data_IF_703939397461
#
_entry.id   IF_703939397461
#
_cell.length_a   1.000
_cell.length_b   1.000
_cell.length_c   1.000
_cell.angle_alpha   90.00
_cell.angle_beta   90.00
_cell.angle_gamma   90.00
#
_symmetry.space_group_name_H-M   'P 1'
#
loop_
_entity.id
_entity.type
_entity.pdbx_description
1 polymer ?
#
# COMPACT_ATOMS: atom_id res chain seq x y z
N UNK A 1 32.74 8.26 17.60
CA UNK A 1 32.01 7.55 16.50
C UNK A 1 30.61 7.24 16.90
N UNK A 2 29.58 7.40 15.48
CA UNK A 2 28.17 7.22 15.73
C UNK A 2 27.82 6.21 15.90
N UNK A 3 26.99 5.99 17.24
CA UNK A 3 26.59 4.53 17.91
C UNK A 3 25.21 4.24 16.22
N UNK A 4 25.52 2.82 15.54
CA UNK A 4 24.68 2.82 14.56
C UNK A 4 23.16 2.53 15.58
N UNK A 5 22.04 3.29 15.44
CA UNK A 5 20.90 3.11 15.42
C UNK A 5 20.68 1.92 15.44
N UNK A 6 19.58 1.32 16.06
CA UNK A 6 19.19 0.17 15.83
C UNK A 6 17.65 0.11 15.05
N UNK A 7 17.31 -0.66 14.24
CA UNK A 7 16.75 -0.31 12.71
C UNK A 7 15.06 -0.18 13.37
N UNK A 8 14.53 -0.52 14.58
CA UNK A 8 13.34 0.00 15.04
C UNK A 8 13.52 1.58 15.59
N UNK A 9 14.94 2.25 15.68
CA UNK A 9 14.63 3.54 16.01
C UNK A 9 14.72 4.58 14.86
N UNK A 10 15.88 4.22 14.03
CA UNK A 10 15.51 4.77 12.42
C UNK A 10 14.62 4.74 12.04
N UNK A 11 13.61 3.72 11.91
CA UNK A 11 12.03 3.60 11.71
C UNK A 11 10.99 4.33 12.31
N UNK A 12 11.02 4.97 13.54
CA UNK A 12 10.49 5.47 14.23
C UNK A 12 10.52 7.46 14.07
N UNK A 13 11.84 7.32 14.11
CA UNK A 13 12.80 8.58 13.78
C UNK A 13 12.30 8.92 12.10
N UNK A 14 11.88 8.29 11.38
CA UNK A 14 12.44 9.01 9.83
C UNK A 14 11.36 9.55 9.36
N UNK A 15 11.99 10.88 9.04
CA UNK A 15 11.26 11.96 8.44
C UNK A 15 11.74 12.26 7.23
N UNK A 16 11.23 13.36 6.48
CA UNK A 16 11.81 14.09 5.76
C UNK A 16 11.37 14.05 4.21
N UNK A 17 11.87 14.84 3.35
CA UNK A 17 10.87 15.17 1.78
C UNK A 17 11.23 13.98 1.19
N UNK A 18 9.81 13.50 0.63
CA UNK A 18 9.78 12.38 -0.06
C UNK A 18 10.27 13.09 -1.31
N UNK A 19 9.48 13.83 -1.51
CA UNK A 19 9.72 14.41 -3.03
C UNK A 19 10.57 15.02 -3.24
N UNK A 20 11.64 15.01 -3.63
CA UNK A 20 13.16 15.51 -4.02
C UNK A 20 13.24 16.30 -5.66
N UNK A 21 14.13 16.99 -5.89
CA UNK A 21 14.54 16.53 -7.26
C UNK A 21 14.64 15.43 -7.86
N UNK A 22 14.56 15.75 -9.27
CA UNK A 22 14.53 14.72 -10.04
C UNK A 22 13.19 13.52 -9.70
N UNK A 23 12.43 13.86 -9.08
CA UNK A 23 11.17 12.91 -8.48
C UNK A 23 10.21 13.23 -9.54
N UNK A 24 9.57 12.30 -9.67
CA UNK A 24 8.24 12.38 -10.49
C UNK A 24 6.98 11.56 -9.64
N UNK A 25 5.92 11.52 -9.80
CA UNK A 25 4.86 10.62 -9.52
C UNK A 25 4.87 9.88 -10.62
N UNK A 26 4.54 8.47 -10.11
CA UNK A 26 3.46 8.06 -11.16
C UNK A 26 2.40 7.60 -10.39
N UNK A 27 1.45 6.80 -11.07
CA UNK A 27 0.17 6.76 -11.07
C UNK A 27 0.74 4.93 -10.62
N UNK A 28 0.32 3.95 -9.45
CA UNK A 28 0.57 2.90 -8.80
C UNK A 28 -0.36 1.89 -9.30
N UNK A 29 -1.78 2.09 -9.56
CA UNK A 29 -2.66 1.51 -9.81
C UNK A 29 -2.62 1.28 -11.09
N UNK A 30 -2.33 0.10 -11.29
CA UNK A 30 -2.47 -0.45 -13.21
C UNK A 30 -3.65 -1.60 -13.05
N UNK A 31 -4.56 -0.60 -13.77
CA UNK A 31 -6.15 -1.53 -14.18
C UNK A 31 -5.95 -2.92 -14.85
N UNK A 32 -4.99 -3.44 -15.82
CA UNK A 32 -4.53 -4.28 -16.32
C UNK A 32 -4.02 -5.33 -15.72
N UNK A 33 -3.47 -5.31 -14.87
CA UNK A 33 -2.75 -6.47 -13.80
C UNK A 33 -3.80 -6.86 -13.02
N UNK A 34 -5.05 -6.86 -13.30
CA UNK A 34 -5.90 -7.68 -12.69
C UNK A 34 -6.01 -9.29 -12.58
N UNK A 35 -5.85 -9.62 -11.99
CA UNK A 35 -6.46 -11.64 -12.27
C UNK A 35 -7.78 -12.18 -12.24
N UNK A 36 -8.45 -11.44 -13.40
CA UNK A 36 -10.31 -12.06 -13.04
C UNK A 36 -10.67 -13.30 -12.64
N UNK A 37 -9.75 -14.28 -12.88
CA UNK A 37 -10.41 -15.38 -12.14
C UNK A 37 -9.88 -15.55 -10.57
N UNK A 38 -9.67 -14.26 -9.99
CA UNK A 38 -10.01 -14.27 -8.38
C UNK A 38 -11.01 -13.89 -8.10
N UNK A 39 -11.74 -14.32 -7.41
CA UNK A 39 -13.06 -13.86 -6.59
C UNK A 39 -12.69 -14.07 -5.00
N UNK A 40 -13.74 -13.05 -4.16
CA UNK A 40 -14.64 -12.23 -4.70
C UNK A 40 -13.21 -10.89 -5.43
N UNK A 41 -14.42 -9.77 -6.31
CA UNK A 41 -13.85 -8.56 -7.08
C UNK A 41 -14.22 -7.82 -5.99
N UNK A 42 -13.26 -6.64 -5.83
CA UNK A 42 -13.64 -5.89 -5.00
C UNK A 42 -13.26 -4.33 -5.33
N UNK A 43 -13.85 -3.42 -5.79
CA UNK A 43 -13.95 -2.45 -6.46
C UNK A 43 -12.80 -1.67 -5.76
N UNK A 44 -11.81 -1.11 -6.77
CA UNK A 44 -11.02 -0.21 -5.95
C UNK A 44 -9.60 -1.17 -5.34
N UNK A 45 -9.92 -2.07 -5.32
CA UNK A 45 -9.18 -3.61 -4.80
C UNK A 45 -8.54 -4.91 -5.72
N UNK A 46 -8.07 -4.47 -6.17
CA UNK A 46 -7.29 -5.73 -7.39
C UNK A 46 -6.72 -6.64 -6.36
N UNK A 47 -6.91 -7.80 -7.07
CA UNK A 47 -6.02 -9.10 -6.51
C UNK A 47 -6.65 -9.24 -5.32
N UNK A 48 -7.68 -9.13 -4.90
CA UNK A 48 -8.04 -9.20 -3.31
C UNK A 48 -8.08 -10.96 -3.28
N UNK A 49 -7.71 -11.51 -2.17
CA UNK A 49 -7.50 -12.54 -1.85
C UNK A 49 -7.43 -12.72 0.21
N UNK A 50 -7.81 -13.82 0.32
CA UNK A 50 -7.42 -14.34 1.46
C UNK A 50 -7.36 -15.67 2.06
N UNK A 51 -5.98 -16.08 2.56
CA UNK A 51 -5.56 -17.04 2.95
C UNK A 51 -6.50 -18.28 3.72
N UNK A 52 -7.10 -18.72 2.62
CA UNK A 52 -8.12 -19.64 3.18
C UNK A 52 -8.85 -20.28 4.94
N UNK A 53 -8.13 -20.87 5.98
CA UNK A 53 -9.02 -20.76 7.04
C UNK A 53 -8.62 -19.72 8.34
N UNK A 54 -7.35 -18.38 7.47
CA UNK A 54 -7.14 -17.39 8.39
C UNK A 54 -7.69 -16.27 7.79
N UNK A 55 -7.83 -15.61 9.29
CA UNK A 55 -8.31 -13.90 9.12
C UNK A 55 -6.66 -13.07 8.60
N UNK A 56 -6.39 -13.78 7.09
CA UNK A 56 -5.03 -13.27 6.64
C UNK A 56 -6.02 -12.77 5.10
N UNK A 57 -5.53 -11.38 4.75
CA UNK A 57 -6.10 -10.80 3.98
C UNK A 57 -4.89 -10.16 3.13
N UNK A 58 -5.07 -10.19 1.52
CA UNK A 58 -4.09 -9.64 1.00
C UNK A 58 -4.92 -8.96 -0.35
N UNK A 59 -4.22 -7.60 -0.73
CA UNK A 59 -4.71 -6.90 -2.16
C UNK A 59 -3.81 -6.70 -2.97
N UNK A 60 -4.06 -5.88 -4.45
CA UNK A 60 -2.90 -5.45 -4.62
C UNK A 60 -2.88 -3.90 -5.30
N UNK A 61 -2.70 -2.90 -4.54
CA UNK A 61 -2.58 -1.59 -4.95
C UNK A 61 -3.71 -1.09 -5.06
N UNK A 62 -4.46 -0.68 -3.84
CA UNK A 62 -5.93 -0.56 -3.80
C UNK A 62 -5.74 0.83 -3.72
N UNK A 63 -7.06 1.87 -4.17
CA UNK A 63 -7.48 3.12 -3.98
C UNK A 63 -7.49 3.13 -2.36
N UNK A 64 -7.43 4.30 -1.96
CA UNK A 64 -8.83 4.50 -0.80
C UNK A 64 -9.80 3.96 -0.40
N UNK A 65 -11.08 3.97 -1.69
CA UNK A 65 -12.43 3.52 -1.39
C UNK A 65 -12.20 1.96 -1.72
N UNK A 66 -11.14 1.25 -2.55
CA UNK A 66 -10.53 -0.12 -2.20
C UNK A 66 -10.62 -0.58 -0.95
N UNK A 67 -9.82 0.33 -0.44
CA UNK A 67 -9.31 0.33 1.43
C UNK A 67 -11.00 -0.11 2.02
N UNK A 68 -11.52 0.71 1.69
CA UNK A 68 -13.21 0.78 2.68
C UNK A 68 -13.40 -0.65 2.12
N UNK A 69 -14.16 -0.93 1.03
CA UNK A 69 -14.48 -1.77 0.16
C UNK A 69 -14.36 -3.04 1.02
N UNK A 70 -12.47 -3.42 1.01
CA UNK A 70 -11.64 -4.60 1.90
C UNK A 70 -12.31 -4.50 3.29
N UNK A 71 -12.27 -3.66 3.93
CA UNK A 71 -12.80 -3.18 5.56
C UNK A 71 -14.37 -3.61 5.64
N UNK A 72 -15.13 -3.27 4.86
CA UNK A 72 -16.66 -3.64 4.71
C UNK A 72 -16.73 -5.25 4.51
N UNK A 73 -15.95 -5.67 3.89
CA UNK A 73 -16.07 -6.73 2.73
C UNK A 73 -15.86 -8.09 3.88
N UNK A 74 -14.46 -7.46 4.58
CA UNK A 74 -14.06 -8.40 6.13
C UNK A 74 -14.71 -8.28 7.31
N UNK A 75 -15.79 -7.09 7.09
CA UNK A 75 -16.76 -7.10 8.29
C UNK A 75 -15.60 -6.30 9.25
N UNK A 76 -15.31 -5.35 9.28
CA UNK A 76 -14.76 -4.69 10.24
C UNK A 76 -15.11 -4.12 11.26
N UNK A 77 -16.27 -4.06 10.81
CA UNK A 77 -17.15 -3.19 11.34
C UNK A 77 -18.70 -3.39 11.37
N UNK A 78 -19.28 -4.42 11.93
CA UNK A 78 -20.48 -5.17 11.68
C UNK A 78 -21.26 -5.46 12.97
N UNK A 79 -22.92 -5.14 12.94
CA UNK A 79 -23.56 -5.12 13.85
C UNK A 79 -23.26 -3.90 15.48
N UNK A 80 -22.25 -3.32 15.11
CA UNK A 80 -21.95 -2.33 16.19
C UNK A 80 -20.40 -2.71 16.82
N UNK A 81 -20.48 -3.88 16.37
CA UNK A 81 -19.10 -4.52 16.79
C UNK A 81 -17.46 -4.13 15.91
N UNK A 82 -16.87 -3.84 16.67
CA UNK A 82 -15.66 -3.09 15.72
C UNK A 82 -14.36 -4.12 15.85
N UNK A 83 -13.71 -5.05 14.96
CA UNK A 83 -12.72 -5.70 15.23
C UNK A 83 -11.53 -4.96 14.81
N UNK A 84 -10.52 -5.16 15.32
CA UNK A 84 -9.33 -4.35 15.53
C UNK A 84 -8.53 -5.12 13.87
N UNK A 85 -8.12 -4.60 12.96
CA UNK A 85 -7.30 -4.83 12.04
C UNK A 85 -6.27 -4.16 11.66
N UNK A 86 -5.57 -4.67 11.70
CA UNK A 86 -3.92 -4.45 11.51
C UNK A 86 -3.84 -4.13 10.08
N UNK A 87 -3.51 -2.79 9.21
CA UNK A 87 -3.43 -2.61 7.58
C UNK A 87 -1.70 -2.39 7.54
N UNK A 88 -1.00 -3.68 6.78
CA UNK A 88 0.21 -3.02 6.75
C UNK A 88 0.75 -3.34 5.55
N UNK A 89 1.34 -2.23 4.76
CA UNK A 89 2.04 -2.43 3.85
C UNK A 89 3.41 -2.88 3.36
N UNK A 90 3.74 -4.03 3.03
CA UNK A 90 4.87 -4.63 2.44
C UNK A 90 5.87 -3.43 1.33
N UNK A 91 5.21 -2.60 1.43
CA UNK A 91 6.13 -2.06 0.26
C UNK A 91 7.43 -0.89 0.84
N UNK A 92 8.13 -1.22 0.45
CA UNK A 92 9.87 -0.30 1.04
C UNK A 92 10.19 1.25 0.27
N UNK A 93 8.94 1.36 -0.32
CA UNK A 93 8.84 2.27 -1.01
C UNK A 93 7.70 3.46 -0.49
N UNK A 94 7.48 4.89 -0.81
CA UNK A 94 6.60 5.32 0.24
C UNK A 94 5.46 5.16 -0.88
N UNK A 95 3.90 5.00 -0.64
CA UNK A 95 2.76 5.44 -1.76
C UNK A 95 1.87 6.69 -0.80
N UNK A 96 2.21 6.96 -1.71
CA UNK A 96 1.03 8.89 -1.71
C UNK A 96 0.02 8.54 -2.53
N UNK A 97 -1.09 8.91 -1.65
CA UNK A 97 -2.88 9.22 -1.93
C UNK A 97 -2.95 10.20 -2.86
N UNK A 98 -3.74 10.57 -3.63
CA UNK A 98 -3.58 11.89 -4.15
C UNK A 98 -5.82 11.75 -4.90
N UNK A 99 -6.37 12.59 -4.35
CA UNK A 99 -7.65 12.25 -4.81
C UNK A 99 -8.00 10.68 -5.13
N UNK A 100 -7.36 10.04 -3.83
CA UNK A 100 -7.60 9.03 -3.61
C UNK A 100 -6.95 8.06 -4.46
N UNK A 101 -6.48 8.07 -5.29
CA UNK A 101 -5.56 7.24 -6.23
C UNK A 101 -4.33 7.00 -5.14
N UNK A 102 -3.46 5.68 -5.79
CA UNK A 102 -2.66 5.55 -4.93
C UNK A 102 -1.15 6.23 -6.49
N UNK A 103 -0.30 6.44 -5.56
CA UNK A 103 0.85 6.65 -6.31
C UNK A 103 2.59 6.91 -5.96
N UNK A 104 3.25 6.61 -6.65
CA UNK A 104 4.70 6.09 -6.22
C UNK A 104 5.34 7.05 -7.05
N UNK A 105 6.64 7.10 -5.90
CA UNK A 105 7.39 8.10 -6.12
C UNK A 105 8.55 7.31 -7.25
N UNK A 106 9.04 7.60 -8.56
CA UNK A 106 10.22 7.55 -9.24
C UNK A 106 11.45 7.74 -9.89
N UNK A 107 12.44 7.78 -10.23
CA UNK A 107 13.37 8.94 -10.87
C UNK A 107 13.13 9.49 -12.18
N UNK A 108 13.05 10.72 -12.72
CA UNK A 108 12.91 11.22 -13.56
C UNK A 108 13.50 10.28 -14.75
N UNK A 109 14.83 10.06 -14.40
CA UNK A 109 15.55 9.73 -15.34
C UNK A 109 15.56 7.65 -15.84
N UNK A 110 14.83 7.28 -14.93
CA UNK A 110 14.13 5.81 -15.15
C UNK A 110 12.99 5.84 -14.59
N UNK A 111 11.67 5.86 -15.11
CA UNK A 111 10.56 6.42 -14.17
C UNK A 111 9.87 4.84 -14.57
N UNK A 112 10.52 3.61 -14.81
CA UNK A 112 10.00 2.40 -14.93
C UNK A 112 10.85 1.66 -13.91
N UNK A 113 12.17 2.00 -13.34
CA UNK A 113 12.58 1.22 -12.11
C UNK A 113 12.36 1.95 -10.55
N UNK A 114 12.41 0.88 -9.69
CA UNK A 114 11.89 1.12 -8.60
C UNK A 114 13.54 2.02 -7.78
N UNK A 115 12.14 2.94 -6.73
CA UNK A 115 13.77 3.59 -5.83
C UNK A 115 14.25 2.24 -4.68
N UNK A 116 15.39 2.70 -5.16
CA UNK A 116 15.94 1.55 -4.36
C UNK A 116 17.06 3.17 -3.13
N UNK A 117 16.24 2.60 -2.25
CA UNK A 117 16.92 3.84 -1.08
C UNK A 117 18.01 2.53 -0.41
N UNK A 118 19.27 3.37 -0.39
CA UNK A 118 20.29 1.70 0.33
C UNK A 118 20.57 2.32 1.83
#
# INVERSE_FOLDING_TARGET
>A
MSIAKEPEQVLKMRGGSVLGKRTILKSDHFPGCQNKRLTPQIDGAPNYRQADSLRVHGVAIPTIEGIRNVLKHIGAQKDGKRVQVLWISLREEPVVYINGRPFVLRDVGRPFSNLEYT
#
